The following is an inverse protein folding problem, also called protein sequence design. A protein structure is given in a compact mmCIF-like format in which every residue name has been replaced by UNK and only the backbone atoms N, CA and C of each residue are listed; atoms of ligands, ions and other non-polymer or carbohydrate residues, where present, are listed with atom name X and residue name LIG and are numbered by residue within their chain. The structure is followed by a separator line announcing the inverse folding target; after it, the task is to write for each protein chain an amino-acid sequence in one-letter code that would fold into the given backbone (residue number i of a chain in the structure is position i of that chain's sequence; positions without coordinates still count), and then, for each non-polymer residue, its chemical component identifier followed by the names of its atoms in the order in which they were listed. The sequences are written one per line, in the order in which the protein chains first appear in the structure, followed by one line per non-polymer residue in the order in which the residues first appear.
data_IF_120006672998
#
_entry.id   IF_120006672998
#
_cell.length_a   1.000
_cell.length_b   1.000
_cell.length_c   1.000
_cell.angle_alpha   90.00
_cell.angle_beta   90.00
_cell.angle_gamma   90.00
#
_symmetry.space_group_name_H-M   'P 1'
#
loop_
_entity.id
_entity.type
_entity.pdbx_description
1 polymer ?
#
# COMPACT_ATOMS: atom_id res chain seq x y z
N UNK A 1 -15.83 -13.14 10.52
CA UNK A 1 -15.45 -14.37 11.14
C UNK A 1 -13.11 -13.57 11.54
N UNK A 2 -13.21 -13.64 12.66
CA UNK A 2 -11.88 -13.01 12.93
C UNK A 2 -11.51 -14.08 13.30
N UNK A 3 -10.28 -14.61 12.45
CA UNK A 3 -8.90 -15.49 12.33
C UNK A 3 -8.25 -15.73 13.85
N UNK A 4 -8.82 -16.47 14.50
CA UNK A 4 -7.85 -17.01 15.72
C UNK A 4 -6.72 -17.92 15.38
N UNK A 5 -5.96 -17.14 15.06
CA UNK A 5 -4.30 -17.79 14.09
C UNK A 5 -3.80 -18.45 15.32
N UNK A 6 -3.17 -19.91 15.25
CA UNK A 6 -2.49 -20.72 16.45
C UNK A 6 -1.15 -19.81 16.01
N UNK A 7 -1.00 -18.62 16.62
CA UNK A 7 0.29 -18.08 17.03
C UNK A 7 1.11 -18.60 17.90
N UNK A 8 2.76 -18.79 17.84
CA UNK A 8 3.24 -19.05 18.89
C UNK A 8 3.79 -17.81 19.69
N UNK A 9 2.76 -16.99 20.33
CA UNK A 9 3.26 -15.68 21.13
C UNK A 9 4.54 -15.92 21.89
N UNK A 10 5.14 -16.57 22.08
CA UNK A 10 6.39 -17.21 23.16
C UNK A 10 7.07 -17.01 22.35
N UNK A 11 7.37 -16.59 20.61
CA UNK A 11 8.57 -16.41 20.08
C UNK A 11 9.17 -15.14 20.15
N UNK A 12 9.67 -14.60 19.42
CA UNK A 12 10.09 -13.24 19.23
C UNK A 12 9.72 -12.71 18.33
N UNK A 13 9.70 -11.20 18.78
CA UNK A 13 8.41 -10.26 17.23
C UNK A 13 8.29 -10.84 16.03
N UNK A 14 10.05 -10.59 15.63
CA UNK A 14 10.51 -10.57 14.51
C UNK A 14 9.77 -12.23 13.77
N UNK A 15 9.79 -13.23 14.42
CA UNK A 15 9.61 -14.82 14.15
C UNK A 15 7.78 -14.24 13.52
N UNK A 16 7.13 -13.83 14.74
CA UNK A 16 5.43 -13.42 14.54
C UNK A 16 5.59 -13.17 13.14
N UNK A 17 5.79 -11.88 13.44
CA UNK A 17 6.44 -10.93 12.15
C UNK A 17 5.91 -11.83 10.82
N UNK A 18 7.35 -12.73 10.39
CA UNK A 18 7.65 -13.50 9.76
C UNK A 18 6.48 -14.46 9.22
N UNK A 19 6.06 -14.95 10.52
CA UNK A 19 4.71 -16.34 10.18
C UNK A 19 3.55 -15.88 9.52
N UNK A 20 3.28 -14.64 10.22
CA UNK A 20 2.39 -13.82 9.85
C UNK A 20 2.24 -13.07 8.35
N UNK A 21 3.58 -13.18 7.92
CA UNK A 21 3.40 -12.76 6.47
C UNK A 21 3.03 -13.74 5.91
N UNK A 22 3.93 -14.63 6.15
CA UNK A 22 3.93 -16.09 5.37
C UNK A 22 2.65 -17.03 5.21
N UNK A 23 1.56 -16.69 6.56
CA UNK A 23 0.02 -17.19 6.88
C UNK A 23 -0.82 -15.92 5.85
N UNK A 24 -0.87 -14.77 5.84
CA UNK A 24 -1.54 -14.07 5.04
C UNK A 24 -1.29 -14.02 3.38
N UNK A 25 -0.17 -14.69 3.28
CA UNK A 25 0.30 -14.33 1.62
C UNK A 25 -0.23 -15.97 1.05
N UNK A 26 -0.33 -16.98 1.91
CA UNK A 26 -0.99 -17.52 1.50
C UNK A 26 -2.43 -17.43 1.61
N UNK A 27 -3.17 -17.25 2.18
CA UNK A 27 -4.52 -16.73 2.12
C UNK A 27 -4.91 -16.01 1.11
N UNK A 28 -4.18 -14.71 0.92
CA UNK A 28 -4.05 -14.24 -0.54
C UNK A 28 -3.75 -14.90 -1.77
N UNK A 29 -3.33 -15.78 -1.40
CA UNK A 29 -3.07 -16.71 -2.98
C UNK A 29 -3.78 -17.61 -3.31
N UNK A 30 -4.94 -17.98 -2.24
CA UNK A 30 -5.63 -18.80 -2.19
C UNK A 30 -6.96 -18.06 -2.92
N UNK A 31 -7.27 -17.27 -2.86
CA UNK A 31 -8.37 -16.27 -3.35
C UNK A 31 -8.25 -16.81 -5.25
N UNK A 32 -9.48 -17.21 -5.54
CA UNK A 32 -9.65 -17.02 -6.81
C UNK A 32 -9.93 -15.62 -7.73
N UNK A 33 -9.88 -15.87 -8.95
CA UNK A 33 -9.60 -14.72 -9.81
C UNK A 33 -10.82 -14.19 -10.14
N UNK A 34 -11.87 -14.80 -9.76
CA UNK A 34 -13.58 -13.95 -9.37
C UNK A 34 -13.56 -13.05 -7.84
N UNK A 35 -13.03 -13.73 -6.92
CA UNK A 35 -12.90 -13.17 -5.65
C UNK A 35 -12.24 -12.04 -5.84
N UNK A 36 -10.64 -11.85 -6.51
CA UNK A 36 -9.57 -10.59 -6.55
C UNK A 36 -10.56 -9.90 -7.88
N UNK A 37 -11.31 -10.23 -9.25
CA UNK A 37 -11.27 -9.02 -9.94
C UNK A 37 -12.92 -8.65 -9.02
N UNK A 38 -13.54 -8.75 -8.36
CA UNK A 38 -14.48 -8.65 -7.59
C UNK A 38 -13.80 -7.61 -6.46
N UNK A 39 -13.07 -8.22 -6.31
CA UNK A 39 -12.18 -7.41 -4.68
C UNK A 39 -11.59 -5.92 -5.92
N UNK A 40 -10.97 -6.06 -6.38
CA UNK A 40 -10.64 -4.87 -7.73
C UNK A 40 -11.49 -3.89 -7.85
N UNK A 41 -12.89 -4.14 -8.05
CA UNK A 41 -14.34 -3.26 -8.72
C UNK A 41 -14.69 -2.90 -7.20
N UNK A 42 -14.74 -3.38 -6.64
CA UNK A 42 -15.04 -2.92 -5.13
C UNK A 42 -13.94 -2.39 -4.32
N UNK A 43 -12.92 -2.40 -4.08
CA UNK A 43 -11.80 -1.68 -4.08
C UNK A 43 -11.49 0.17 -4.31
N UNK A 44 -12.14 0.05 -5.90
CA UNK A 44 -12.08 0.55 -6.40
C UNK A 44 -13.03 2.31 -6.22
N UNK A 45 -14.16 1.84 -5.99
CA UNK A 45 -15.29 2.35 -6.01
C UNK A 45 -15.16 2.52 -4.34
N UNK A 46 -15.01 1.92 -3.10
CA UNK A 46 -14.63 2.32 -2.69
C UNK A 46 -13.81 3.59 -1.92
N UNK A 47 -12.45 3.26 -3.03
CA UNK A 47 -11.35 4.94 -2.92
C UNK A 47 -11.94 5.62 -3.31
N UNK A 48 -12.63 5.59 -4.68
CA UNK A 48 -12.98 7.12 -4.93
C UNK A 48 -14.39 7.55 -4.02
N UNK A 49 -15.00 7.06 -3.43
CA UNK A 49 -16.18 7.46 -2.45
C UNK A 49 -15.53 8.09 -1.59
N UNK A 50 -14.24 7.63 -0.75
CA UNK A 50 -13.49 7.93 0.16
C UNK A 50 -12.95 8.93 -0.26
N UNK A 51 -12.77 9.14 -1.14
CA UNK A 51 -11.84 10.77 -1.99
C UNK A 51 -12.61 12.20 -2.47
N UNK A 52 -13.95 11.22 -2.60
CA UNK A 52 -15.24 12.29 -3.41
C UNK A 52 -15.60 13.46 -2.12
N UNK A 53 -15.64 13.50 -1.26
CA UNK A 53 -15.82 14.80 -0.12
C UNK A 53 -14.23 15.25 0.46
N UNK A 54 -12.58 15.38 0.07
CA UNK A 54 -11.45 15.64 -0.29
C UNK A 54 -11.58 16.55 -1.46
N UNK A 55 -10.84 17.65 -0.30
CA UNK A 55 -10.29 18.52 -1.75
C UNK A 55 -8.72 17.93 -2.35
N UNK A 56 -8.58 17.00 -3.24
CA UNK A 56 -7.34 16.19 -3.19
C UNK A 56 -7.41 15.96 -5.11
N UNK A 57 -5.45 15.78 -5.30
CA UNK A 57 -5.36 16.51 -6.41
C UNK A 57 -4.50 15.45 -6.74
N UNK A 58 -3.38 15.52 -6.25
CA UNK A 58 -2.33 14.86 -6.37
C UNK A 58 -2.38 12.85 -5.22
N UNK A 59 -1.64 12.09 -6.17
CA UNK A 59 -2.41 10.79 -5.23
C UNK A 59 -1.48 9.63 -5.65
N UNK A 60 -0.35 9.59 -4.49
CA UNK A 60 0.50 8.26 -4.87
C UNK A 60 -0.35 6.80 -4.85
N UNK A 61 -0.13 6.00 -5.69
CA UNK A 61 -0.84 4.87 -6.02
C UNK A 61 0.54 3.96 -5.90
N UNK A 62 0.12 2.46 -5.89
CA UNK A 62 0.92 1.44 -6.06
C UNK A 62 0.76 0.35 -7.43
N UNK A 63 1.48 -0.21 -7.94
CA UNK A 63 1.66 -1.77 -8.67
C UNK A 63 1.45 -2.76 -7.91
N UNK A 64 0.23 -3.46 -8.00
CA UNK A 64 -0.11 -4.59 -7.13
C UNK A 64 0.98 -5.80 -7.49
N UNK A 65 1.44 -6.36 -6.77
CA UNK A 65 2.28 -7.77 -6.58
C UNK A 65 1.97 -8.91 -5.54
N UNK A 66 2.67 -9.61 -6.17
CA UNK A 66 1.99 -10.73 -5.03
C UNK A 66 0.82 -10.91 -4.62
N UNK A 67 0.32 -11.30 -5.24
CA UNK A 67 -1.82 -11.34 -4.93
C UNK A 67 -2.26 -10.13 -4.04
N UNK A 68 -1.19 -8.82 -4.46
CA UNK A 68 -2.12 -8.01 -3.64
C UNK A 68 -3.43 -7.40 -3.97
N UNK A 69 -4.22 -6.59 -3.44
CA UNK A 69 -5.96 -6.08 -4.37
C UNK A 69 -5.12 -5.26 -5.52
N UNK A 70 -5.36 -5.91 -6.39
CA UNK A 70 -5.38 -5.07 -7.62
C UNK A 70 -5.77 -3.56 -7.38
N UNK A 71 -5.12 -2.97 -8.39
CA UNK A 71 -4.87 -1.05 -8.31
C UNK A 71 -5.21 -0.50 -9.44
N UNK A 72 -5.53 -1.71 -10.55
CA UNK A 72 -5.81 -1.37 -11.81
C UNK A 72 -7.14 -0.76 -12.06
N UNK A 73 -7.97 -0.69 -11.90
CA UNK A 73 -8.99 -0.22 -11.91
C UNK A 73 -9.27 0.98 -11.34
N UNK A 74 -8.76 1.07 -9.95
CA UNK A 74 -8.59 2.22 -9.23
C UNK A 74 -7.95 3.49 -10.29
N UNK A 75 -6.81 3.04 -10.69
CA UNK A 75 -5.81 3.73 -11.38
C UNK A 75 -6.32 4.57 -12.45
N UNK A 76 -7.11 3.11 -14.01
CA UNK A 76 -8.01 4.06 -14.52
C UNK A 76 -9.25 4.71 -14.16
N UNK A 77 -9.82 4.72 -12.90
CA UNK A 77 -10.69 5.37 -12.99
C UNK A 77 -10.48 6.68 -12.49
N UNK A 78 -9.05 6.95 -11.19
CA UNK A 78 -8.74 8.13 -11.19
C UNK A 78 -8.05 8.88 -12.39
N UNK A 79 -7.34 8.20 -13.68
CA UNK A 79 -6.89 9.18 -14.40
C UNK A 79 -8.23 9.93 -15.00
N UNK A 80 -9.33 9.24 -15.79
CA UNK A 80 -10.35 9.75 -16.26
C UNK A 80 -11.25 10.57 -15.31
N UNK A 81 -10.68 10.60 -13.80
CA UNK A 81 -11.50 11.97 -13.06
C UNK A 81 -10.56 12.53 -13.10
N UNK A 82 -9.76 12.72 -13.56
CA UNK A 82 -8.52 13.78 -13.86
C UNK A 82 -7.56 14.14 -12.48
N UNK A 83 -7.41 13.42 -11.90
CA UNK A 83 -6.44 12.82 -10.74
C UNK A 83 -5.41 13.27 -11.16
N UNK A 84 -4.29 13.72 -10.46
CA UNK A 84 -2.83 13.30 -11.04
C UNK A 84 -2.14 12.50 -9.93
N UNK A 85 -1.62 11.31 -10.94
CA UNK A 85 -1.24 9.63 -10.03
C UNK A 85 0.65 10.17 -10.27
N UNK A 86 0.55 9.26 -9.26
CA UNK A 86 2.34 9.07 -8.82
C UNK A 86 2.63 7.35 -8.55
N UNK A 87 3.53 7.25 -8.91
CA UNK A 87 4.14 5.70 -8.24
C UNK A 87 5.08 5.70 -7.67
N UNK A 88 5.40 4.94 -6.39
CA UNK A 88 6.55 4.96 -5.48
C UNK A 88 8.05 4.32 -6.13
N UNK A 89 9.07 4.98 -6.45
CA UNK A 89 10.54 4.73 -6.82
C UNK A 89 11.53 4.42 -5.87
N UNK A 90 12.57 3.32 -6.28
CA UNK A 90 13.24 3.56 -4.76
C UNK A 90 13.90 4.24 -4.55
N UNK A 91 14.55 5.34 -3.95
CA UNK A 91 15.42 6.31 -3.80
C UNK A 91 17.02 5.58 -4.33
N UNK A 92 17.70 6.67 -5.12
CA UNK A 92 18.73 5.88 -5.87
C UNK A 92 20.04 6.07 -4.86
N UNK A 93 19.66 7.66 -4.23
CA UNK A 93 20.65 7.20 -3.37
C UNK A 93 20.81 7.42 -1.76
N UNK A 94 19.46 7.35 -1.56
CA UNK A 94 18.98 6.78 -0.03
C UNK A 94 18.18 5.55 0.09
N UNK A 95 18.76 4.73 1.10
CA UNK A 95 18.57 3.77 1.11
C UNK A 95 17.10 3.50 2.45
N UNK A 96 16.01 2.97 1.82
CA UNK A 96 15.08 2.44 1.90
C UNK A 96 14.07 3.63 2.08
N UNK A 97 14.42 4.38 1.79
CA UNK A 97 13.28 6.09 1.16
C UNK A 97 12.40 5.82 -0.05
N UNK A 98 11.70 6.19 -0.48
CA UNK A 98 10.78 6.21 -1.64
C UNK A 98 10.97 7.78 -2.45
N UNK A 99 11.03 7.86 -4.23
CA UNK A 99 10.32 8.66 -4.22
C UNK A 99 9.17 8.53 -5.08
N UNK A 100 8.49 9.91 -5.70
CA UNK A 100 7.26 9.43 -6.11
C UNK A 100 6.85 10.04 -7.60
N UNK A 101 7.45 9.03 -8.57
CA UNK A 101 7.04 9.94 -9.87
C UNK A 101 5.87 10.20 -10.66
N UNK A 102 5.24 11.04 -11.19
CA UNK A 102 4.26 11.25 -11.96
C UNK A 102 3.95 9.94 -13.51
N UNK A 103 2.82 9.44 -13.07
CA UNK A 103 2.04 8.53 -13.33
C UNK A 103 1.24 8.65 -14.07
N UNK A 104 1.33 8.51 -15.82
CA UNK A 104 0.57 8.62 -16.72
C UNK A 104 0.31 7.18 -17.66
N UNK A 105 -0.97 7.11 -18.49
CA UNK A 105 -1.05 5.83 -19.20
C UNK A 105 0.01 5.44 -20.36
N UNK A 106 0.87 6.73 -20.81
CA UNK A 106 1.86 6.58 -21.13
C UNK A 106 2.94 6.51 -20.80
N UNK A 107 3.22 6.48 -19.17
CA UNK A 107 4.56 6.13 -18.66
C UNK A 107 5.28 5.10 -18.99
N UNK A 108 6.35 5.21 -19.34
CA UNK A 108 7.25 3.60 -19.88
C UNK A 108 7.83 3.07 -18.16
N UNK A 109 7.53 1.93 -17.84
CA UNK A 109 7.83 1.01 -16.65
C UNK A 109 8.82 0.21 -16.57
N UNK A 110 9.33 0.08 -15.78
CA UNK A 110 11.06 -0.48 -15.85
C UNK A 110 10.99 -1.69 -14.45
N UNK A 111 11.65 -2.91 -14.39
CA UNK A 111 11.54 -3.50 -13.27
C UNK A 111 12.82 -3.21 -12.74
N UNK A 112 12.42 -2.63 -11.11
CA UNK A 112 13.81 -2.35 -10.40
C UNK A 112 14.29 -4.17 -9.45
N UNK A 113 15.30 -3.83 -9.11
CA UNK A 113 15.75 -4.96 -8.02
C UNK A 113 14.98 -5.84 -7.34
N UNK A 114 13.92 -5.42 -7.32
CA UNK A 114 12.85 -6.06 -6.64
C UNK A 114 11.64 -6.85 -7.61
N UNK A 115 12.41 -6.70 -8.93
CA UNK A 115 11.28 -7.19 -10.13
C UNK A 115 9.96 -6.81 -9.99
N UNK A 116 9.41 -5.65 -9.46
CA UNK A 116 8.42 -4.76 -9.16
C UNK A 116 8.74 -3.72 -10.44
N UNK A 117 7.59 -3.27 -11.08
CA UNK A 117 7.36 -2.36 -11.89
C UNK A 117 7.55 -1.21 -11.48
N UNK A 118 8.27 0.17 -11.84
CA UNK A 118 8.08 1.41 -11.30
C UNK A 118 8.21 1.68 -13.13
N UNK A 119 8.01 3.18 -12.72
CA UNK A 119 8.57 4.47 -13.83
C UNK A 119 10.30 4.48 -13.93
N UNK A 120 10.61 4.71 -15.09
CA UNK A 120 12.15 4.98 -15.22
C UNK A 120 12.26 6.48 -14.19
N UNK A 121 13.47 5.98 -13.52
CA UNK A 121 13.77 7.22 -12.95
C UNK A 121 13.95 8.48 -14.08
N UNK A 122 13.24 9.86 -13.84
CA UNK A 122 13.58 11.15 -14.15
C UNK A 122 13.29 12.37 -12.82
N UNK A 123 13.89 12.73 -12.94
CA UNK A 123 14.10 13.54 -11.84
C UNK A 123 12.85 14.89 -12.06
N UNK A 124 12.75 15.17 -13.51
CA UNK A 124 12.05 16.34 -13.41
C UNK A 124 10.26 15.42 -13.17
N UNK A 125 10.18 14.24 -12.94
CA UNK A 125 9.10 13.79 -12.82
C UNK A 125 8.63 13.69 -11.14
N UNK A 126 9.46 14.13 -10.66
CA UNK A 126 9.44 13.65 -9.38
C UNK A 126 8.48 14.97 -8.60
N UNK A 127 7.56 14.32 -7.60
CA UNK A 127 6.64 14.78 -6.58
C UNK A 127 7.03 14.85 -5.25
N UNK A 128 7.67 15.76 -4.21
CA UNK A 128 8.22 15.84 -2.98
C UNK A 128 6.73 15.06 -2.39
N UNK A 129 6.85 14.14 -1.36
CA UNK A 129 6.35 13.13 -0.82
C UNK A 129 5.10 14.46 -0.18
N UNK A 130 5.80 15.69 0.62
CA UNK A 130 4.82 16.84 1.37
C UNK A 130 3.92 17.67 0.01
N UNK A 131 4.06 16.95 -1.31
CA UNK A 131 3.26 17.92 -2.13
C UNK A 131 1.82 16.84 -2.59
N UNK A 132 2.13 15.52 -2.35
CA UNK A 132 1.04 14.60 -2.59
C UNK A 132 -0.37 14.88 -1.04
N UNK A 133 -1.61 14.58 -1.81
CA UNK A 133 -2.64 14.49 -1.19
C UNK A 133 -3.13 13.02 0.00
N UNK A 134 -2.49 12.28 -0.95
CA UNK A 134 -3.17 10.91 -0.36
C UNK A 134 -2.05 9.64 -0.89
N UNK A 135 -0.95 8.69 0.09
CA UNK A 135 -1.02 7.85 -0.13
C UNK A 135 -1.52 6.59 0.02
N UNK A 136 -1.49 5.85 -1.39
CA UNK A 136 -2.19 4.51 -1.10
C UNK A 136 -1.14 3.35 -1.18
N UNK A 137 -1.43 3.28 0.24
CA UNK A 137 -0.06 1.84 0.89
C UNK A 137 -0.38 0.44 0.69
N UNK A 138 0.30 0.14 -0.24
CA UNK A 138 0.47 -1.72 0.11
C UNK A 138 0.74 -2.31 1.72
N UNK A 139 0.45 -3.64 1.68
CA UNK A 139 0.20 -3.77 2.90
C UNK A 139 0.56 -5.56 3.23
N UNK A 140 1.06 -6.34 4.27
CA UNK A 140 0.62 -7.52 4.13
C UNK A 140 -0.79 -8.16 5.10
N UNK A 141 -0.36 -7.16 6.24
CA UNK A 141 -1.71 -7.49 7.15
C UNK A 141 -1.90 -6.44 7.72
N UNK A 142 -3.14 -6.29 8.21
CA UNK A 142 -3.61 -5.17 9.40
C UNK A 142 -4.77 -4.75 10.92
N UNK A 143 -4.47 -4.62 11.41
CA UNK A 143 -5.23 -5.01 12.39
C UNK A 143 -6.43 -3.34 12.69
N UNK A 144 -7.29 -4.21 13.66
CA UNK A 144 -8.38 -2.24 13.49
C UNK A 144 -7.86 -1.01 14.51
N UNK A 145 -6.58 -1.45 14.86
CA UNK A 145 -5.87 -0.09 15.28
C UNK A 145 -5.16 0.56 14.37
N UNK A 146 -5.27 0.01 12.80
CA UNK A 146 -4.70 0.79 11.79
C UNK A 146 -3.24 0.74 11.76
N UNK A 147 -2.77 -0.93 12.43
CA UNK A 147 -1.36 -0.83 12.30
C UNK A 147 -1.59 -1.88 11.18
N UNK A 148 -0.14 -1.68 9.88
CA UNK A 148 0.05 -2.25 8.95
C UNK A 148 1.73 -3.32 9.20
N UNK A 149 1.14 -4.61 8.90
CA UNK A 149 2.79 -5.43 8.89
C UNK A 149 2.98 -5.32 6.63
N UNK A 150 3.99 -4.65 6.50
CA UNK A 150 4.75 -4.74 5.37
C UNK A 150 5.40 -5.75 5.05
N UNK A 151 6.12 -5.79 3.80
CA UNK A 151 6.87 -7.16 3.24
C UNK A 151 8.54 -7.08 4.00
N UNK A 152 8.44 -6.33 4.57
CA UNK A 152 9.85 -6.23 5.96
C UNK A 152 10.81 -4.75 5.06
N UNK A 153 11.07 -4.26 4.16
CA UNK A 153 12.10 -3.84 3.72
C UNK A 153 11.72 -2.17 4.54
N UNK A 154 10.64 -1.76 5.17
CA UNK A 154 10.58 -0.53 6.03
C UNK A 154 10.69 0.65 5.04
N UNK A 155 10.24 0.82 3.74
CA UNK A 155 10.20 1.99 2.79
C UNK A 155 9.23 3.00 2.80
N UNK A 156 7.96 2.28 3.35
CA UNK A 156 6.79 2.87 3.94
C UNK A 156 6.68 3.84 4.88
N UNK A 157 7.46 2.67 6.06
CA UNK A 157 7.39 3.29 7.56
C UNK A 157 8.03 4.63 7.58
N UNK A 158 9.28 4.29 6.77
CA UNK A 158 10.31 5.88 6.85
C UNK A 158 9.73 6.71 5.89
N UNK A 159 8.77 6.54 4.56
CA UNK A 159 8.41 7.38 3.85
C UNK A 159 7.09 8.12 4.75
N UNK A 160 6.25 7.43 5.18
CA UNK A 160 5.24 7.68 6.07
C UNK A 160 5.64 8.55 7.93
N UNK A 161 6.65 8.05 8.00
CA UNK A 161 7.32 8.95 9.55
C UNK A 161 6.52 10.31 9.76
N UNK A 162 5.91 10.28 10.63
CA UNK A 162 5.70 11.72 11.20
C UNK A 162 4.45 12.37 10.13
N UNK A 163 3.58 11.43 9.90
CA UNK A 163 2.52 11.90 8.48
C UNK A 163 1.49 12.65 9.23
N UNK A 164 1.53 12.62 10.52
CA UNK A 164 0.66 13.54 11.06
C UNK A 164 0.87 14.99 11.22
N UNK A 165 1.70 15.39 10.99
CA UNK A 165 2.30 16.45 10.88
C UNK A 165 2.57 16.62 9.07
N UNK A 166 2.53 15.78 8.49
CA UNK A 166 2.37 16.30 7.02
C UNK A 166 0.92 16.28 6.32
N UNK A 167 1.34 17.23 4.98
CA UNK A 167 -0.08 17.49 4.55
C UNK A 167 -0.97 16.03 3.95
N UNK A 168 -0.25 14.95 3.60
CA UNK A 168 -0.91 13.71 3.04
C UNK A 168 -1.77 13.03 3.99
N UNK A 169 -2.27 12.06 3.69
CA UNK A 169 -3.14 11.35 4.51
C UNK A 169 -2.77 9.54 3.63
N UNK A 170 -1.95 8.76 5.05
CA UNK A 170 -2.24 7.21 4.06
C UNK A 170 -3.01 6.13 4.54
N UNK A 171 -3.19 5.97 3.48
CA UNK A 171 -4.43 5.10 3.32
C UNK A 171 -4.23 3.53 2.94
N UNK A 172 -4.14 2.27 3.74
CA UNK A 172 -3.79 1.51 3.24
C UNK A 172 -5.09 0.76 2.02
N UNK A 173 -4.58 -0.07 1.44
CA UNK A 173 -5.69 -0.83 0.62
C UNK A 173 -5.70 -2.45 0.40
N UNK A 174 -6.36 -3.08 0.84
CA UNK A 174 -6.29 -4.60 1.66
C UNK A 174 -7.50 -5.20 1.14
N UNK A 175 -6.84 -6.97 0.89
CA UNK A 175 -8.47 -7.82 1.00
C UNK A 175 -8.64 -7.90 2.34
N UNK A 176 -9.97 -8.05 2.79
CA UNK A 176 -10.50 -8.51 4.18
C UNK A 176 -10.07 -9.74 4.71
N UNK A 177 -9.41 -10.68 3.80
CA UNK A 177 -8.56 -11.74 4.40
C UNK A 177 -6.83 -11.18 4.98
N UNK A 178 -6.68 -10.32 5.02
CA UNK A 178 -5.62 -9.71 5.63
C UNK A 178 -5.60 -8.89 7.03
N UNK A 179 -7.11 -8.71 7.14
CA UNK A 179 -7.25 -8.36 8.73
C UNK A 179 -7.31 -9.59 9.83
N UNK A 180 -6.13 -8.83 10.57
CA UNK A 180 -5.73 -10.12 12.07
C UNK A 180 -6.43 -9.44 13.25
N UNK A 181 -6.52 -9.61 14.09
CA UNK A 181 -6.63 -9.09 15.39
C UNK A 181 -5.44 -8.57 15.75
N UNK A 182 -4.25 -8.47 15.88
CA UNK A 182 -3.20 -7.80 16.76
C UNK A 182 -2.05 -8.16 15.30
N UNK A 183 -1.20 -7.22 15.34
CA UNK A 183 -0.12 -6.67 14.48
C UNK A 183 1.27 -6.73 15.73
N UNK A 184 2.05 -7.79 15.79
CA UNK A 184 3.20 -7.43 16.44
C UNK A 184 3.93 -6.30 15.93
N UNK A 185 3.62 -5.24 16.67
CA UNK A 185 4.22 -3.95 16.28
C UNK A 185 5.52 -3.57 16.90
N UNK A 186 6.31 -3.04 16.00
CA UNK A 186 7.76 -2.36 16.90
C UNK A 186 7.90 -0.82 17.19
N UNK A 187 8.75 -0.07 17.20
CA UNK A 187 8.34 1.36 17.59
C UNK A 187 8.88 2.26 16.31
N UNK A 188 9.42 1.74 15.54
CA UNK A 188 9.49 2.28 13.56
C UNK A 188 7.72 2.22 13.00
N UNK A 189 7.07 1.01 13.22
CA UNK A 189 6.13 0.73 12.53
C UNK A 189 4.71 2.19 12.76
N UNK A 190 4.64 2.55 11.18
CA UNK A 190 3.24 4.04 11.33
C UNK A 190 2.70 3.39 10.93
N UNK A 191 1.35 3.59 12.07
CA UNK A 191 -0.08 3.32 11.46
C UNK A 191 -0.48 4.36 10.48
N UNK A 192 -1.56 3.52 9.82
CA UNK A 192 -1.82 4.20 8.73
C UNK A 192 -3.28 5.66 9.40
N UNK A 193 -3.76 6.39 8.55
CA UNK A 193 -5.07 7.34 8.38
C UNK A 193 -5.95 6.46 8.28
N UNK A 194 -6.16 5.58 7.46
CA UNK A 194 -7.16 4.75 7.11
C UNK A 194 -6.88 3.43 6.29
N UNK A 195 -7.54 2.15 6.59
CA UNK A 195 -7.79 1.33 5.69
C UNK A 195 -8.76 0.97 5.17
N UNK A 196 -8.86 0.40 3.98
CA UNK A 196 -9.94 0.63 2.96
C UNK A 196 -9.86 -1.18 2.39
N UNK A 197 -10.83 -2.10 2.96
CA UNK A 197 -10.58 -3.08 2.67
C UNK A 197 -11.83 -4.17 2.08
N UNK A 198 -11.50 -5.30 1.40
CA UNK A 198 -12.80 -5.65 0.85
C UNK A 198 -12.63 -7.42 1.10
#
# INVERSE_FOLDING_TARGET
MTIQSSFDFSSSKFHQRQQLRQFIRQQRAALTLQQQKFAEQKIAQIAVDFLTPLNVKNIAVYLSFDGEISTNQLIETLWRQGYHLYLPVLHPFSEGNLLFLAYTPTTKLIKNKFNILEPKLDVRQVLPAEQLDIIFTPLVAFDLKKNRLGMGGGFYDRTLENWQNKPFLPVGLAHRCQQVEHIPTEDWDIPLFEILAV
#
